data_IF_219977392994
#
_entry.id   IF_219977392994
#
_cell.length_a   1.000
_cell.length_b   1.000
_cell.length_c   1.000
_cell.angle_alpha   90.00
_cell.angle_beta   90.00
_cell.angle_gamma   90.00
#
_symmetry.space_group_name_H-M   'P 1'
#
loop_
_entity.id
_entity.type
_entity.pdbx_description
1 polymer ?
#
# COMPACT_ATOMS: atom_id res chain seq x y z
N UNK A 1 39.28 8.02 -10.93
CA UNK A 1 40.10 8.92 -9.54
C UNK A 1 39.52 10.30 -9.03
N UNK A 2 39.01 10.32 -7.91
CA UNK A 2 38.16 10.97 -7.08
C UNK A 2 39.85 12.09 -6.58
N UNK A 3 40.09 13.21 -6.60
CA UNK A 3 40.59 13.99 -5.34
C UNK A 3 40.26 14.16 -4.01
N UNK A 4 40.82 14.53 -3.64
CA UNK A 4 41.21 14.67 -2.00
C UNK A 4 39.81 15.98 -1.69
N UNK A 5 38.94 15.48 -1.20
CA UNK A 5 37.84 16.49 -0.78
C UNK A 5 38.38 17.34 0.61
N UNK A 6 38.67 18.37 0.99
CA UNK A 6 39.02 18.98 1.92
C UNK A 6 37.67 19.52 2.94
N UNK A 7 37.88 19.30 3.95
CA UNK A 7 37.02 19.36 5.39
C UNK A 7 36.28 20.19 6.19
N UNK A 8 36.57 21.25 5.25
CA UNK A 8 35.72 22.42 5.77
C UNK A 8 34.18 22.58 5.20
N UNK A 9 33.27 22.66 6.01
CA UNK A 9 31.99 22.82 5.99
C UNK A 9 31.71 24.13 4.93
N UNK A 10 30.75 24.29 3.50
CA UNK A 10 31.24 24.84 2.63
C UNK A 10 30.67 26.29 3.51
N UNK A 11 30.13 27.18 3.45
CA UNK A 11 29.47 28.17 3.84
C UNK A 11 28.01 27.88 2.97
N UNK A 12 28.16 27.31 1.52
CA UNK A 12 26.57 27.02 1.36
C UNK A 12 25.99 25.75 1.97
N UNK A 13 26.94 24.93 2.65
CA UNK A 13 25.78 23.75 3.27
C UNK A 13 25.24 24.54 4.61
N UNK A 14 26.04 25.54 5.39
CA UNK A 14 25.65 26.06 6.42
C UNK A 14 24.51 26.91 6.52
N UNK A 15 24.30 27.97 5.07
CA UNK A 15 23.14 28.09 4.57
C UNK A 15 21.93 27.13 4.19
N UNK A 16 22.14 25.96 3.97
CA UNK A 16 21.49 24.86 3.70
C UNK A 16 20.78 24.75 5.09
N UNK A 17 21.61 24.30 5.78
CA UNK A 17 21.35 24.27 7.21
C UNK A 17 20.61 24.94 7.95
N UNK A 18 20.88 25.86 7.80
CA UNK A 18 19.94 27.06 8.85
C UNK A 18 18.23 27.21 8.00
N UNK A 19 18.36 27.54 6.38
CA UNK A 19 17.10 27.48 6.01
C UNK A 19 16.33 26.15 5.89
N UNK A 20 17.07 24.91 6.10
CA UNK A 20 16.31 23.86 6.39
C UNK A 20 15.69 23.74 8.26
N UNK A 21 16.39 24.47 8.65
CA UNK A 21 15.88 24.05 10.03
C UNK A 21 14.82 25.43 10.30
N UNK A 22 15.03 26.59 10.09
CA UNK A 22 13.96 27.29 10.10
C UNK A 22 12.50 26.69 9.37
N UNK A 23 12.45 26.40 8.39
CA UNK A 23 11.09 25.63 7.71
C UNK A 23 10.54 23.92 8.78
N UNK A 24 12.06 23.74 8.90
CA UNK A 24 11.34 23.02 10.49
C UNK A 24 11.06 22.96 11.39
N UNK A 25 11.73 24.32 11.76
CA UNK A 25 11.09 24.99 13.06
C UNK A 25 9.59 25.36 13.11
N UNK A 26 8.84 25.34 12.00
CA UNK A 26 7.57 26.03 11.68
C UNK A 26 7.85 27.78 11.77
N UNK A 27 9.30 27.95 10.97
CA UNK A 27 9.42 29.76 11.19
C UNK A 27 8.64 30.36 9.67
N UNK A 28 8.73 29.20 9.13
CA UNK A 28 8.57 29.60 7.38
C UNK A 28 7.08 28.03 7.09
N UNK A 29 5.99 28.93 6.28
CA UNK A 29 5.16 27.82 6.17
C UNK A 29 5.61 28.24 3.79
N UNK A 30 4.66 26.48 3.78
CA UNK A 30 4.99 26.46 2.16
C UNK A 30 4.12 27.70 1.31
N UNK A 31 4.87 28.47 0.56
CA UNK A 31 4.34 29.73 -0.28
C UNK A 31 4.88 30.88 0.25
N UNK A 32 5.70 30.99 1.73
CA UNK A 32 5.81 32.27 2.37
C UNK A 32 7.48 32.64 1.32
N UNK A 33 7.53 34.01 1.35
CA UNK A 33 8.60 34.85 0.90
C UNK A 33 10.00 34.70 2.03
N UNK A 34 11.36 33.65 1.63
CA UNK A 34 12.00 33.75 2.67
C UNK A 34 12.60 35.52 2.63
N UNK A 35 13.11 35.98 1.52
CA UNK A 35 13.63 37.73 0.91
C UNK A 35 14.31 37.28 -0.58
N UNK A 36 14.78 38.38 -0.71
CA UNK A 36 15.34 38.28 -2.02
C UNK A 36 16.48 37.69 -2.05
N UNK A 37 17.49 37.16 -3.47
CA UNK A 37 18.35 36.78 -3.17
C UNK A 37 19.79 38.09 -2.67
N UNK A 38 19.32 39.32 -2.95
CA UNK A 38 20.34 40.58 -2.20
C UNK A 38 20.15 40.90 -0.86
N UNK A 39 19.17 40.67 -0.61
CA UNK A 39 18.32 40.56 0.99
C UNK A 39 19.45 38.84 1.82
N UNK A 40 19.40 38.07 1.29
CA UNK A 40 19.87 36.91 1.82
C UNK A 40 21.46 36.85 1.72
N UNK A 41 22.22 37.51 0.68
CA UNK A 41 23.65 38.00 0.35
C UNK A 41 23.65 38.54 1.69
N UNK A 42 23.35 39.63 2.17
CA UNK A 42 23.60 40.35 3.35
C UNK A 42 23.40 40.15 4.27
N UNK A 43 22.13 39.27 4.67
CA UNK A 43 22.19 38.69 5.90
C UNK A 43 23.19 37.55 6.23
N UNK A 44 23.67 37.08 5.23
CA UNK A 44 24.43 35.86 5.55
C UNK A 44 25.98 36.27 5.24
N UNK A 45 26.02 37.73 4.35
CA UNK A 45 27.54 38.35 4.60
C UNK A 45 27.96 37.23 3.58
N UNK A 46 27.34 36.75 2.16
CA UNK A 46 28.20 35.91 1.05
C UNK A 46 28.04 36.15 0.01
N UNK A 47 29.25 35.98 -0.58
CA UNK A 47 28.83 35.94 -2.66
C UNK A 47 27.62 36.01 -3.11
N UNK A 48 27.21 36.38 -4.36
CA UNK A 48 26.12 36.02 -5.32
C UNK A 48 26.48 33.96 -5.76
N UNK A 49 27.16 34.15 -5.65
CA UNK A 49 27.80 32.64 -6.23
C UNK A 49 27.33 31.66 -5.06
N UNK A 50 28.27 32.03 -3.84
CA UNK A 50 27.77 30.90 -2.79
C UNK A 50 26.47 30.93 -2.62
N UNK A 51 25.40 32.01 -2.19
CA UNK A 51 24.22 31.79 -1.99
C UNK A 51 23.83 31.24 -3.47
N UNK A 52 23.91 31.13 -4.76
CA UNK A 52 23.38 30.59 -5.85
C UNK A 52 23.27 29.27 -5.79
N UNK A 53 25.00 28.54 -4.84
CA UNK A 53 25.01 27.36 -4.66
C UNK A 53 23.96 26.68 -3.84
N UNK A 54 24.11 27.08 -2.48
CA UNK A 54 23.16 26.90 -1.92
C UNK A 54 21.46 26.78 -1.97
N UNK A 55 21.04 27.63 -3.04
CA UNK A 55 19.72 28.06 -3.17
C UNK A 55 19.61 26.88 -4.20
N UNK A 56 20.11 26.53 -4.94
CA UNK A 56 20.32 25.30 -5.86
C UNK A 56 20.00 23.97 -5.72
N UNK A 57 20.61 24.14 -4.62
CA UNK A 57 20.50 22.78 -3.62
C UNK A 57 19.60 22.83 -2.76
N UNK A 58 19.13 23.42 -2.03
CA UNK A 58 17.59 23.75 -1.71
C UNK A 58 16.85 23.37 -2.55
N UNK A 59 16.44 24.04 -3.45
CA UNK A 59 15.64 23.85 -4.89
C UNK A 59 15.59 22.45 -5.75
N UNK A 60 16.77 21.80 -5.91
CA UNK A 60 16.56 20.22 -6.11
C UNK A 60 16.23 19.39 -4.82
N UNK A 61 16.03 19.95 -3.45
CA UNK A 61 15.42 19.32 -2.61
C UNK A 61 14.20 19.87 -2.34
N UNK A 62 13.58 20.80 -3.19
CA UNK A 62 12.56 20.41 -3.58
C UNK A 62 11.75 21.97 -2.05
N UNK A 63 12.77 22.19 -1.38
CA UNK A 63 12.69 23.26 -0.25
C UNK A 63 12.34 24.62 -0.63
N UNK A 64 12.80 25.40 -1.66
CA UNK A 64 12.66 26.91 -2.01
C UNK A 64 11.91 26.69 -3.47
N UNK A 65 11.36 27.77 -3.67
CA UNK A 65 11.01 28.58 -5.22
C UNK A 65 11.99 29.32 -5.68
N UNK A 66 12.98 29.78 -6.73
CA UNK A 66 13.39 30.98 -7.05
C UNK A 66 12.54 31.79 -8.83
N UNK A 67 11.55 32.68 -7.78
CA UNK A 67 10.86 33.16 -8.63
C UNK A 67 11.82 34.80 -9.28
N UNK A 68 12.00 34.56 -10.80
CA UNK A 68 11.92 36.02 -11.20
C UNK A 68 11.32 37.51 -11.47
N UNK A 69 11.59 38.23 -11.05
CA UNK A 69 11.30 39.34 -11.57
C UNK A 69 11.17 40.49 -10.28
N UNK A 70 10.36 42.08 -10.49
CA UNK A 70 10.34 42.74 -9.65
C UNK A 70 9.71 42.56 -7.82
N UNK A 71 8.87 41.33 -8.15
CA UNK A 71 8.32 40.67 -6.85
C UNK A 71 9.06 39.19 -6.72
N UNK A 72 10.27 39.30 -7.40
CA UNK A 72 10.81 37.89 -7.03
C UNK A 72 11.32 37.64 -6.09
N UNK A 73 12.05 36.60 -5.77
CA UNK A 73 13.01 36.24 -4.62
C UNK A 73 12.78 34.89 -4.04
N UNK A 74 12.84 34.49 -3.22
CA UNK A 74 13.15 32.70 -2.79
C UNK A 74 12.06 32.58 -1.70
N UNK A 75 10.69 31.68 -2.70
CA UNK A 75 9.70 31.41 -1.65
C UNK A 75 10.32 29.50 -0.98
N UNK A 76 9.52 29.25 -0.18
CA UNK A 76 9.49 28.28 0.47
C UNK A 76 8.60 27.58 -0.45
N UNK A 77 8.57 26.37 -0.57
CA UNK A 77 8.32 25.23 -1.44
C UNK A 77 7.54 23.58 -0.54
N UNK A 78 6.58 23.37 -1.06
CA UNK A 78 6.18 22.19 0.17
C UNK A 78 7.12 21.33 -1.25
N UNK A 79 7.48 20.18 -0.27
CA UNK A 79 8.38 19.45 -1.41
C UNK A 79 7.55 18.15 -1.76
N UNK A 80 7.56 18.09 -2.86
CA UNK A 80 6.39 17.31 -3.85
C UNK A 80 6.93 15.69 -3.55
N UNK A 81 5.64 15.19 -3.89
CA UNK A 81 6.12 13.55 -3.33
C UNK A 81 7.21 13.14 -4.56
N UNK A 82 7.00 13.59 -5.57
CA UNK A 82 8.07 12.71 -6.71
C UNK A 82 9.29 12.96 -6.61
N UNK A 83 9.39 14.06 -6.19
CA UNK A 83 10.78 14.51 -5.25
C UNK A 83 11.34 13.51 -4.30
N UNK A 84 10.53 13.34 -3.27
CA UNK A 84 10.54 12.53 -2.20
C UNK A 84 11.14 10.78 -2.48
N UNK A 85 9.89 10.17 -3.45
CA UNK A 85 9.89 9.30 -4.11
C UNK A 85 11.44 8.79 -4.67
N UNK A 86 11.82 9.57 -5.83
CA UNK A 86 12.99 9.51 -7.02
C UNK A 86 14.52 9.44 -5.48
N UNK A 87 14.10 9.96 -4.14
CA UNK A 87 15.60 10.32 -2.97
C UNK A 87 15.52 9.07 -2.60
N UNK A 88 14.02 7.86 -2.79
CA UNK A 88 13.98 6.42 -2.37
C UNK A 88 14.55 5.87 -3.23
N UNK A 89 14.14 5.90 -4.43
CA UNK A 89 14.38 5.30 -5.90
C UNK A 89 16.32 5.00 -5.64
N UNK A 90 16.93 6.11 -5.76
CA UNK A 90 18.20 5.93 -5.38
C UNK A 90 18.67 5.44 -4.94
N UNK A 91 18.30 5.73 -3.39
CA UNK A 91 18.75 4.42 -2.01
C UNK A 91 18.74 3.32 -2.60
N UNK A 92 17.35 2.92 -3.01
CA UNK A 92 17.21 1.56 -3.47
C UNK A 92 18.02 0.98 -4.88
N UNK A 93 18.44 1.89 -5.30
CA UNK A 93 19.37 1.01 -6.59
C UNK A 93 19.93 0.18 -7.08
N UNK A 94 20.93 0.06 -5.93
CA UNK A 94 21.95 -0.91 -5.29
C UNK A 94 21.31 -1.97 -4.84
N UNK A 95 20.05 -2.22 -4.37
CA UNK A 95 19.58 -3.26 -3.80
C UNK A 95 18.49 -4.04 -4.79
N UNK A 96 18.76 -4.85 -4.47
CA UNK A 96 17.88 -5.87 -5.12
C UNK A 96 16.43 -5.59 -4.55
N UNK A 97 15.46 -5.04 -5.33
CA UNK A 97 14.06 -5.32 -4.89
C UNK A 97 13.28 -6.21 -5.71
N UNK A 98 13.18 -7.31 -4.96
CA UNK A 98 12.31 -8.55 -5.51
C UNK A 98 10.68 -8.50 -5.42
N UNK A 99 10.12 -9.00 -6.39
CA UNK A 99 8.67 -9.19 -6.59
C UNK A 99 8.31 -9.46 -5.07
N UNK A 100 8.90 -10.70 -4.43
CA UNK A 100 8.30 -11.09 -2.64
C UNK A 100 8.61 -9.91 -1.95
N UNK A 101 9.49 -8.79 -1.96
CA UNK A 101 9.73 -7.75 -1.07
C UNK A 101 8.43 -7.08 -1.30
N UNK A 102 8.06 -6.98 -2.95
CA UNK A 102 7.25 -5.51 -3.30
C UNK A 102 5.61 -6.45 -2.57
N UNK A 103 5.28 -7.56 -3.07
CA UNK A 103 4.48 -8.51 -2.37
C UNK A 103 4.01 -8.74 -0.59
N UNK A 104 4.96 -8.82 0.08
CA UNK A 104 5.51 -8.98 1.23
C UNK A 104 4.92 -7.23 1.77
N UNK A 105 5.45 -6.14 1.54
CA UNK A 105 5.12 -5.18 2.09
C UNK A 105 3.37 -4.68 1.72
N UNK A 106 3.26 -4.79 0.39
CA UNK A 106 1.63 -4.61 0.00
C UNK A 106 0.54 -5.85 0.79
N UNK A 107 1.51 -7.11 0.88
CA UNK A 107 0.02 -7.54 1.84
C UNK A 107 -0.43 -7.13 3.22
N UNK A 108 1.24 -6.49 3.64
CA UNK A 108 1.55 -5.88 5.31
C UNK A 108 0.32 -4.91 5.22
N UNK A 109 0.28 -3.65 4.38
CA UNK A 109 -0.40 -1.87 4.39
C UNK A 109 -1.29 -2.36 3.58
N UNK A 110 -1.87 -3.29 2.58
CA UNK A 110 -3.13 -3.07 2.05
C UNK A 110 -4.19 -3.14 2.19
N UNK A 111 -4.10 -4.45 3.23
CA UNK A 111 -5.57 -5.45 3.68
C UNK A 111 -6.22 -4.32 4.76
N UNK A 112 -5.60 -3.70 5.56
CA UNK A 112 -6.14 -2.35 6.33
C UNK A 112 -6.70 -1.30 6.05
N UNK A 113 -5.87 -1.00 4.59
CA UNK A 113 -6.36 0.10 4.22
C UNK A 113 -7.63 0.06 3.13
N UNK A 114 -7.78 -1.52 2.69
CA UNK A 114 -8.97 -2.09 2.23
C UNK A 114 -10.36 -2.15 3.01
N UNK A 115 -10.20 -2.27 3.93
CA UNK A 115 -10.69 -2.66 5.59
C UNK A 115 -11.61 -0.54 5.77
N UNK A 116 -10.43 0.12 6.23
CA UNK A 116 -10.54 1.44 6.56
C UNK A 116 -11.41 2.40 5.42
N UNK A 117 -11.03 1.92 3.56
CA UNK A 117 -11.89 2.71 2.83
C UNK A 117 -13.25 2.27 2.74
N UNK A 118 -13.80 0.52 3.02
CA UNK A 118 -14.87 0.06 3.24
C UNK A 118 -15.77 0.87 4.19
N UNK A 119 -15.47 1.70 5.70
CA UNK A 119 -16.14 2.33 6.19
C UNK A 119 -15.86 3.67 6.10
N UNK A 120 -15.84 4.19 4.73
CA UNK A 120 -15.59 5.84 4.62
C UNK A 120 -16.44 5.95 2.94
N UNK A 121 -15.81 5.08 2.13
CA UNK A 121 -16.27 4.85 0.98
C UNK A 121 -17.88 5.58 0.78
N UNK A 122 -17.96 7.06 -0.02
CA UNK A 122 -18.91 8.14 -0.89
C UNK A 122 -19.23 6.81 -2.18
N UNK A 123 -20.69 7.84 -2.62
CA UNK A 123 -21.13 7.61 -3.93
C UNK A 123 -19.69 8.09 -4.80
N UNK A 124 -19.23 8.79 -4.94
CA UNK A 124 -18.39 9.72 -5.73
C UNK A 124 -17.30 8.92 -5.38
N UNK A 125 -16.62 8.49 -4.61
CA UNK A 125 -15.70 7.06 -5.10
C UNK A 125 -15.69 6.34 -5.57
N UNK A 126 -17.25 5.65 -5.26
CA UNK A 126 -17.29 4.45 -6.09
C UNK A 126 -17.62 4.58 -7.71
N UNK A 127 -17.92 5.73 -8.04
CA UNK A 127 -17.84 6.18 -9.80
C UNK A 127 -16.32 6.41 -9.97
N UNK A 128 -15.65 7.09 -9.21
CA UNK A 128 -13.92 7.40 -9.60
C UNK A 128 -13.53 5.59 -9.44
N UNK A 129 -13.64 4.77 -8.51
CA UNK A 129 -13.12 3.59 -8.77
C UNK A 129 -13.52 2.60 -9.80
N UNK A 130 -14.94 2.53 -10.20
CA UNK A 130 -15.49 2.09 -11.59
C UNK A 130 -14.39 2.53 -13.03
N UNK A 131 -14.15 4.04 -12.64
CA UNK A 131 -13.71 4.46 -13.85
C UNK A 131 -12.04 3.71 -13.96
N UNK A 132 -11.25 3.72 -13.11
CA UNK A 132 -9.98 2.95 -12.40
C UNK A 132 -9.97 1.31 -13.28
N UNK A 133 -10.80 0.79 -12.79
CA UNK A 133 -11.49 -0.67 -13.15
C UNK A 133 -11.49 -1.09 -14.65
N UNK A 134 -11.02 -1.18 -15.62
CA UNK A 134 -10.51 -1.65 -17.20
C UNK A 134 -10.77 -3.46 -17.47
N UNK A 135 -11.56 -3.59 -18.37
CA UNK A 135 -11.66 -5.11 -18.04
C UNK A 135 -11.54 -5.18 -19.89
N UNK A 136 -11.27 -4.45 -20.80
CA UNK A 136 -10.86 -4.56 -22.39
C UNK A 136 -10.27 -3.17 -22.76
N UNK A 137 -8.76 -2.90 -22.38
CA UNK A 137 -8.07 -2.07 -22.43
C UNK A 137 -7.73 -1.85 -24.14
N UNK A 138 -7.89 -1.04 -24.73
CA UNK A 138 -7.22 -0.83 -26.80
C UNK A 138 -5.73 -0.52 -25.89
N UNK A 139 -5.34 0.08 -25.54
CA UNK A 139 -3.69 0.08 -24.92
C UNK A 139 -2.98 -0.48 -23.55
N UNK A 140 -1.78 -1.52 -23.79
CA UNK A 140 -1.53 -1.52 -22.51
C UNK A 140 -0.55 -0.58 -21.44
N UNK A 141 -0.14 1.10 -21.74
CA UNK A 141 -0.05 2.06 -20.67
C UNK A 141 -0.72 2.28 -20.22
N UNK A 142 -2.15 2.40 -20.46
CA UNK A 142 -2.82 2.87 -20.38
C UNK A 142 -4.01 2.15 -18.63
N UNK A 143 -3.31 0.62 -18.87
CA UNK A 143 -4.09 -0.12 -18.21
C UNK A 143 -3.34 0.03 -16.78
N UNK A 144 -1.86 -0.48 -16.46
CA UNK A 144 -0.90 0.07 -15.62
C UNK A 144 -0.98 1.21 -14.80
N UNK A 145 -1.17 2.25 -16.01
CA UNK A 145 -1.49 3.60 -14.68
C UNK A 145 -2.93 3.91 -13.84
N UNK A 146 -3.83 3.12 -14.64
CA UNK A 146 -5.39 3.00 -14.12
C UNK A 146 -5.46 1.92 -13.21
N UNK A 147 -4.49 0.77 -13.26
CA UNK A 147 -4.95 -0.29 -11.95
C UNK A 147 -4.17 0.07 -10.84
N UNK A 148 -2.81 0.34 -11.03
CA UNK A 148 -2.31 1.22 -9.42
C UNK A 148 -3.07 2.03 -9.50
N UNK A 149 -3.91 3.01 -10.06
CA UNK A 149 -4.81 4.12 -9.91
C UNK A 149 -5.65 3.61 -7.98
N UNK A 150 -5.75 2.42 -8.43
CA UNK A 150 -6.88 1.97 -8.08
C UNK A 150 -6.19 1.86 -6.67
N UNK A 151 -5.55 1.03 -6.45
CA UNK A 151 -4.63 1.05 -4.84
C UNK A 151 -4.31 2.45 -4.35
N UNK A 152 -3.94 2.90 -5.10
CA UNK A 152 -3.76 4.59 -5.07
C UNK A 152 -4.61 5.21 -4.20
N UNK A 153 -6.04 5.13 -4.99
CA UNK A 153 -6.78 5.39 -4.22
C UNK A 153 -7.80 5.13 -3.18
N UNK A 154 -7.92 3.68 -2.81
CA UNK A 154 -8.23 3.45 -1.55
C UNK A 154 -7.06 3.82 -0.51
N UNK A 155 -5.41 3.95 -0.71
CA UNK A 155 -4.57 4.31 0.24
C UNK A 155 -4.98 5.87 0.48
N UNK A 156 -5.60 7.02 -0.06
CA UNK A 156 -6.15 8.16 -0.16
C UNK A 156 -6.98 8.39 0.64
N UNK A 157 -8.15 7.30 0.69
CA UNK A 157 -9.19 7.20 1.84
C UNK A 157 -8.56 7.12 3.42
N UNK A 158 -7.36 6.66 3.69
CA UNK A 158 -7.06 6.85 5.22
C UNK A 158 -6.75 8.08 5.75
N UNK A 159 -6.30 9.35 4.53
CA UNK A 159 -6.15 10.56 5.07
C UNK A 159 -4.34 10.37 5.39
N UNK A 160 -4.18 9.15 5.76
CA UNK A 160 -2.54 9.33 6.23
C UNK A 160 -2.06 9.81 5.83
N UNK A 161 -1.16 10.89 5.16
CA UNK A 161 -0.43 11.14 4.41
C UNK A 161 1.27 10.52 4.11
N UNK A 162 1.81 9.50 5.62
CA UNK A 162 2.56 8.75 5.19
C UNK A 162 2.23 7.49 4.23
N UNK A 163 1.19 7.09 4.91
CA UNK A 163 0.63 5.61 4.38
C UNK A 163 0.16 6.05 2.65
N UNK A 164 -0.04 7.08 2.36
CA UNK A 164 0.13 7.80 0.86
C UNK A 164 1.15 7.63 0.23
N UNK A 165 1.84 8.13 0.91
CA UNK A 165 3.01 8.05 -0.15
C UNK A 165 4.27 7.07 0.23
N UNK A 166 3.84 6.19 1.30
CA UNK A 166 4.32 4.62 1.44
C UNK A 166 3.82 3.81 0.06
N UNK A 167 2.57 3.77 -0.24
CA UNK A 167 1.32 3.22 -1.48
C UNK A 167 2.20 3.63 -2.46
N UNK A 168 2.04 5.30 -2.75
CA UNK A 168 2.33 5.67 -3.98
C UNK A 168 3.52 5.30 -4.56
N UNK A 169 4.83 4.90 -3.29
CA UNK A 169 6.10 4.73 -3.87
C UNK A 169 6.09 3.24 -4.24
N UNK A 170 5.39 2.18 -3.58
CA UNK A 170 5.75 0.78 -3.94
C UNK A 170 4.42 0.48 -5.32
N UNK A 171 4.05 1.55 -5.46
CA UNK A 171 2.88 0.94 -6.79
C UNK A 171 3.88 1.56 -8.17
N UNK A 172 4.67 3.15 -7.68
CA UNK A 172 5.93 3.33 -8.65
C UNK A 172 6.59 1.73 -8.99
N UNK A 173 7.33 1.23 -8.04
CA UNK A 173 7.92 0.45 -8.11
C UNK A 173 7.23 -0.92 -8.94
N UNK A 174 6.21 -1.19 -8.82
CA UNK A 174 5.35 -1.89 -9.67
C UNK A 174 4.80 -2.10 -10.72
N UNK A 175 4.58 -0.63 -11.24
CA UNK A 175 4.68 -0.07 -12.45
C UNK A 175 5.62 -0.51 -13.66
N UNK A 176 6.62 -0.18 -12.75
CA UNK A 176 7.97 -0.64 -13.43
C UNK A 176 8.71 -2.37 -13.94
N UNK A 177 8.07 -2.91 -12.92
CA UNK A 177 8.09 -4.36 -13.28
C UNK A 177 7.21 -4.41 -13.93
N UNK A 178 5.65 -4.28 -14.04
CA UNK A 178 4.50 -4.68 -15.25
C UNK A 178 4.91 -4.50 -16.35
N UNK A 179 5.44 -2.87 -16.76
CA UNK A 179 6.25 -2.25 -17.68
C UNK A 179 7.29 -3.41 -18.45
N UNK A 180 8.25 -4.07 -17.88
CA UNK A 180 9.47 -4.69 -17.67
C UNK A 180 9.16 -6.37 -18.51
N UNK A 181 7.94 -6.61 -17.74
CA UNK A 181 7.46 -8.08 -17.60
C UNK A 181 6.35 -7.80 -18.81
N UNK A 182 6.08 -7.35 -18.90
CA UNK A 182 4.61 -7.42 -20.49
C UNK A 182 3.86 -8.06 -19.78
N UNK A 183 2.85 -8.11 -18.70
CA UNK A 183 2.41 -9.77 -18.64
C UNK A 183 1.29 -10.41 -19.75
N UNK A 184 0.64 -9.54 -19.99
CA UNK A 184 -0.07 -9.50 -20.91
C UNK A 184 -1.88 -9.35 -20.84
N UNK A 185 -3.08 -9.28 -21.52
CA UNK A 185 -4.27 -9.37 -21.71
C UNK A 185 -4.80 -10.10 -20.74
N UNK A 186 -4.36 -11.57 -20.68
CA UNK A 186 -5.04 -12.29 -19.94
C UNK A 186 -4.75 -12.09 -18.49
N UNK A 187 -3.41 -11.32 -17.76
CA UNK A 187 -3.37 -11.10 -16.71
C UNK A 187 -4.08 -9.58 -16.06
N UNK A 188 -4.04 -8.86 -16.85
CA UNK A 188 -5.17 -7.78 -16.77
C UNK A 188 -6.12 -8.08 -16.35
N UNK A 189 -6.93 -8.84 -17.45
CA UNK A 189 -8.32 -9.04 -17.28
C UNK A 189 -8.51 -10.25 -15.76
N UNK A 190 -7.66 -10.53 -15.16
CA UNK A 190 -8.07 -11.05 -13.85
C UNK A 190 -7.85 -10.26 -12.75
N UNK A 191 -6.79 -9.40 -12.93
CA UNK A 191 -6.64 -8.04 -11.98
C UNK A 191 -7.93 -7.64 -11.76
N UNK A 192 -8.57 -7.17 -13.18
CA UNK A 192 -9.43 -6.33 -13.29
C UNK A 192 -10.92 -6.82 -12.69
N UNK A 193 -11.30 -8.05 -12.63
CA UNK A 193 -12.22 -8.86 -12.07
C UNK A 193 -11.94 -9.16 -10.10
N UNK A 194 -10.53 -9.28 -9.88
CA UNK A 194 -10.08 -8.53 -8.42
C UNK A 194 -10.57 -7.80 -8.05
N UNK A 195 -9.96 -6.40 -8.64
CA UNK A 195 -10.53 -4.83 -8.38
C UNK A 195 -12.02 -4.91 -8.23
N UNK A 196 -12.81 -5.92 -9.32
CA UNK A 196 -14.62 -6.01 -9.24
C UNK A 196 -14.93 -6.07 -7.47
N UNK A 197 -14.23 -7.38 -7.72
CA UNK A 197 -14.61 -8.04 -5.95
C UNK A 197 -14.53 -7.13 -4.48
N UNK A 198 -13.19 -6.64 -4.99
CA UNK A 198 -13.18 -5.51 -3.53
C UNK A 198 -13.76 -3.98 -4.17
N UNK A 199 -14.60 -3.60 -4.98
CA UNK A 199 -15.19 -2.99 -5.12
C UNK A 199 -16.89 -3.15 -4.77
N UNK A 200 -17.54 -4.40 -4.83
CA UNK A 200 -18.39 -4.60 -4.45
C UNK A 200 -18.41 -4.59 -3.11
N UNK A 201 -17.12 -5.38 -2.28
CA UNK A 201 -17.63 -5.54 -0.76
C UNK A 201 -17.32 -3.80 0.01
N UNK A 202 -16.67 -2.99 -0.97
CA UNK A 202 -16.74 -2.23 -0.24
C UNK A 202 -17.93 -0.85 -0.48
N UNK A 203 -18.90 -1.49 -2.03
CA UNK A 203 -19.80 -0.59 -1.80
C UNK A 203 -21.20 -1.33 -0.61
N UNK A 204 -20.99 -2.68 -0.13
CA UNK A 204 -21.94 -2.69 0.69
C UNK A 204 -20.55 -2.80 2.26
N UNK A 205 -20.37 -2.01 2.19
CA UNK A 205 -19.44 -1.35 3.26
C UNK A 205 -18.74 -2.70 3.89
N UNK A 206 -18.37 -3.88 3.67
CA UNK A 206 -17.64 -5.70 3.98
C UNK A 206 -16.30 -5.21 4.21
N UNK A 207 -15.61 -4.64 5.50
CA UNK A 207 -14.58 -4.51 5.30
C UNK A 207 -13.56 -5.48 5.56
N UNK A 208 -14.42 -6.55 5.94
CA UNK A 208 -13.70 -8.23 6.23
C UNK A 208 -14.00 -8.91 4.88
N UNK A 209 -14.57 -8.55 4.15
CA UNK A 209 -14.93 -9.07 2.53
C UNK A 209 -13.91 -8.32 1.67
N UNK A 210 -13.26 -7.01 1.46
CA UNK A 210 -12.68 -6.37 0.97
C UNK A 210 -11.05 -6.31 1.29
N UNK A 211 -10.48 -6.65 2.66
CA UNK A 211 -9.26 -7.18 3.32
C UNK A 211 -9.35 -8.31 2.62
N UNK A 212 -10.32 -9.47 2.75
CA UNK A 212 -9.97 -10.57 2.06
C UNK A 212 -9.76 -11.05 0.58
N UNK A 213 -10.42 -10.13 -0.05
CA UNK A 213 -10.44 -9.79 -1.83
C UNK A 213 -8.91 -9.57 -1.96
N UNK A 214 -8.96 -7.91 -1.41
CA UNK A 214 -7.07 -8.12 -1.80
C UNK A 214 -6.05 -8.46 -1.01
N UNK A 215 -6.44 -9.07 -0.25
CA UNK A 215 -5.51 -10.07 0.26
C UNK A 215 -5.31 -11.30 -1.23
N UNK A 216 -6.18 -12.13 -1.38
CA UNK A 216 -6.63 -12.56 -3.09
C UNK A 216 -5.59 -12.03 -3.93
N UNK A 217 -6.07 -11.33 -4.51
CA UNK A 217 -5.41 -10.05 -5.75
C UNK A 217 -3.82 -10.06 -5.48
N UNK A 218 -3.37 -9.61 -3.99
CA UNK A 218 -1.81 -9.30 -3.79
C UNK A 218 -1.07 -10.99 -4.17
N UNK A 219 -1.68 -11.79 -3.47
CA UNK A 219 -1.19 -12.97 -3.58
C UNK A 219 -1.12 -13.69 -4.78
N UNK A 220 -2.08 -13.71 -5.48
CA UNK A 220 -2.58 -14.32 -7.24
C UNK A 220 -1.44 -13.16 -8.02
N UNK A 221 -1.85 -11.66 -8.12
CA UNK A 221 -0.72 -10.82 -9.12
C UNK A 221 0.79 -10.93 -8.50
N UNK A 222 1.12 -11.00 -6.93
CA UNK A 222 2.89 -11.37 -6.53
C UNK A 222 3.53 -13.01 -7.41
N UNK A 223 1.97 -13.83 -6.97
CA UNK A 223 2.50 -15.18 -8.03
C UNK A 223 2.99 -15.09 -9.54
N UNK A 224 1.95 -14.49 -9.91
CA UNK A 224 1.89 -14.16 -11.37
C UNK A 224 3.30 -13.83 -11.92
N UNK A 225 3.35 -12.69 -11.55
CA UNK A 225 5.01 -11.95 -11.61
C UNK A 225 5.98 -12.56 -11.65
N UNK A 226 5.97 -13.38 -10.42
CA UNK A 226 7.00 -13.87 -9.85
C UNK A 226 7.26 -15.24 -10.71
N UNK A 227 6.30 -15.78 -11.90
CA UNK A 227 6.52 -16.84 -12.48
C UNK A 227 6.77 -16.31 -13.60
N UNK A 228 6.33 -14.99 -14.24
CA UNK A 228 6.90 -14.11 -15.10
C UNK A 228 8.79 -13.86 -15.14
N UNK A 229 9.14 -13.57 -14.03
CA UNK A 229 10.67 -13.29 -13.97
C UNK A 229 10.85 -14.35 -13.42
N UNK A 230 10.62 -15.46 -13.30
CA UNK A 230 11.49 -16.48 -12.47
C UNK A 230 12.17 -16.81 -10.89
N UNK A 231 11.41 -15.54 -10.36
CA UNK A 231 11.67 -15.53 -8.86
C UNK A 231 10.55 -16.59 -8.49
N UNK A 232 11.13 -16.43 -7.08
CA UNK A 232 10.01 -17.40 -5.73
C UNK A 232 8.83 -16.33 -5.54
N UNK A 233 7.26 -17.11 -5.84
CA UNK A 233 6.74 -15.90 -4.94
C UNK A 233 6.59 -15.60 -3.65
N UNK A 234 6.39 -14.70 -3.11
CA UNK A 234 5.80 -14.39 -1.64
C UNK A 234 4.93 -15.46 -1.39
N UNK A 235 5.33 -16.31 -0.03
CA UNK A 235 4.27 -16.56 0.77
C UNK A 235 4.09 -16.62 1.85
N UNK A 236 2.80 -15.88 2.55
CA UNK A 236 3.04 -15.75 4.17
C UNK A 236 3.23 -16.13 5.02
N UNK A 237 2.76 -17.29 4.78
CA UNK A 237 3.18 -18.60 5.86
C UNK A 237 4.36 -19.13 6.08
N UNK A 238 5.24 -18.91 5.11
CA UNK A 238 6.96 -19.23 5.36
C UNK A 238 7.50 -18.35 5.92
N UNK A 239 7.14 -16.55 5.66
CA UNK A 239 7.25 -15.58 6.05
C UNK A 239 7.18 -15.10 7.58
N UNK A 240 5.81 -15.01 7.67
CA UNK A 240 5.10 -14.41 8.89
C UNK A 240 4.67 -15.08 9.75
N UNK A 241 4.36 -16.63 9.30
CA UNK A 241 3.84 -17.40 10.52
C UNK A 241 5.42 -17.71 11.60
N UNK A 242 6.18 -17.91 11.08
CA UNK A 242 7.98 -18.80 11.75
C UNK A 242 8.40 -16.60 12.40
N UNK A 243 8.29 -16.03 12.03
CA UNK A 243 9.16 -14.43 12.61
C UNK A 243 8.28 -13.37 12.72
N UNK A 244 6.56 -13.32 12.93
CA UNK A 244 6.05 -12.40 12.88
C UNK A 244 4.49 -12.71 12.45
N UNK A 245 4.05 -13.52 14.25
CA UNK A 245 2.80 -13.97 13.92
C UNK A 245 1.53 -12.88 13.79
N UNK A 246 1.18 -12.73 12.61
CA UNK A 246 -0.20 -11.91 11.95
C UNK A 246 -1.03 -12.10 12.69
N UNK A 247 -1.92 -11.49 13.33
CA UNK A 247 -2.84 -11.65 13.97
C UNK A 247 -3.94 -12.72 12.77
N UNK A 248 -5.21 -13.48 13.52
CA UNK A 248 -6.18 -14.01 12.75
C UNK A 248 -6.84 -13.24 11.50
N UNK A 249 -6.44 -12.31 11.74
CA UNK A 249 -7.27 -11.06 10.90
C UNK A 249 -6.50 -11.27 9.26
N UNK A 250 -4.93 -11.36 9.64
CA UNK A 250 -4.55 -11.19 8.59
C UNK A 250 -3.77 -11.91 7.47
N UNK A 251 -4.35 -13.33 8.25
CA UNK A 251 -4.08 -14.47 7.30
C UNK A 251 -5.28 -15.03 6.26
N UNK A 252 -5.63 -14.55 5.03
CA UNK A 252 -6.80 -15.70 4.52
C UNK A 252 -7.54 -17.04 5.43
N UNK A 253 -8.55 -17.01 5.51
CA UNK A 253 -9.43 -17.62 6.05
C UNK A 253 -8.82 -19.54 5.94
N UNK A 254 -8.02 -19.46 4.42
CA UNK A 254 -8.23 -21.05 3.76
C UNK A 254 -6.08 -20.70 4.56
N UNK A 255 -5.72 -20.38 5.13
CA UNK A 255 -4.45 -20.38 5.67
C UNK A 255 -3.94 -20.46 7.04
N UNK A 256 -5.10 -20.33 7.69
CA UNK A 256 -5.03 -20.02 9.43
C UNK A 256 -5.52 -21.46 10.18
N UNK A 257 -4.28 -22.07 10.52
CA UNK A 257 -3.95 -23.37 10.89
C UNK A 257 -4.98 -23.44 12.57
N UNK A 258 -4.31 -22.18 13.37
CA UNK A 258 -5.34 -22.08 14.33
C UNK A 258 -7.13 -22.27 14.47
N UNK A 259 -7.98 -21.84 13.08
CA UNK A 259 -9.22 -22.37 12.79
C UNK A 259 -9.27 -23.45 12.86
N UNK A 260 -8.74 -24.64 12.94
CA UNK A 260 -8.79 -25.86 12.79
C UNK A 260 -9.97 -26.76 13.43
N UNK A 261 -9.71 -26.62 14.64
CA UNK A 261 -10.29 -26.92 15.70
C UNK A 261 -12.06 -27.36 15.19
N UNK A 262 -12.59 -28.79 14.63
CA UNK A 262 -13.65 -29.37 14.92
C UNK A 262 -14.32 -29.48 16.26
N UNK A 263 -15.03 -28.83 16.41
CA UNK A 263 -15.93 -28.88 17.96
C UNK A 263 -16.19 -30.98 17.74
N UNK A 264 -15.72 -31.11 18.79
CA UNK A 264 -16.17 -33.01 19.27
C UNK A 264 -17.89 -32.66 19.24
N UNK A 265 -18.18 -33.99 19.06
CA UNK A 265 -20.03 -34.07 19.26
C UNK A 265 -20.53 -33.47 20.30
N UNK A 266 -19.41 -33.85 21.48
CA UNK A 266 -20.15 -33.34 23.06
C UNK A 266 -20.24 -31.99 23.72
N UNK A 267 -19.46 -31.62 22.70
CA UNK A 267 -19.36 -30.20 23.00
C UNK A 267 -20.68 -29.54 22.16
N UNK A 268 -20.84 -29.99 20.95
CA UNK A 268 -22.19 -29.42 20.29
C UNK A 268 -23.55 -29.95 20.95
N UNK A 269 -23.19 -31.44 21.99
CA UNK A 269 -24.74 -31.40 22.72
C UNK A 269 -24.66 -30.23 23.99
N UNK A 270 -23.79 -29.71 24.32
CA UNK A 270 -23.89 -28.58 25.34
C UNK A 270 -24.15 -27.71 24.78
N UNK A 271 -23.79 -27.22 23.07
CA UNK A 271 -24.30 -25.80 23.06
C UNK A 271 -25.82 -25.83 22.35
N UNK A 272 -26.32 -26.96 21.58
CA UNK A 272 -27.31 -27.01 21.00
C UNK A 272 -28.55 -28.40 21.32
N UNK A 273 -28.00 -29.06 22.78
CA UNK A 273 -28.97 -30.31 22.64
C UNK A 273 -28.87 -31.33 22.42
N UNK A 274 -28.83 -32.79 22.90
CA UNK A 274 -28.60 -33.70 22.45
C UNK A 274 -29.57 -34.12 21.13
N UNK A 275 -30.17 -33.96 20.67
CA UNK A 275 -31.30 -34.64 20.01
C UNK A 275 -31.21 -33.24 18.71
N UNK A 276 -30.71 -31.64 18.59
CA UNK A 276 -30.40 -31.13 17.69
C UNK A 276 -29.30 -31.41 17.05
N UNK A 277 -28.25 -31.55 18.23
CA UNK A 277 -26.87 -32.14 17.63
C UNK A 277 -26.42 -33.58 16.68
N UNK A 278 -27.23 -34.43 17.41
CA UNK A 278 -27.42 -35.65 16.57
C UNK A 278 -27.82 -35.39 15.19
N UNK A 279 -29.08 -34.87 15.16
CA UNK A 279 -29.97 -34.51 14.01
C UNK A 279 -29.18 -33.85 12.32
N UNK A 280 -28.11 -32.97 13.51
CA UNK A 280 -27.01 -32.26 12.10
C UNK A 280 -25.90 -33.12 12.04
N UNK A 281 -25.33 -33.59 13.15
CA UNK A 281 -24.03 -35.04 12.90
C UNK A 281 -24.32 -35.69 11.64
N UNK A 282 -26.15 -36.43 11.98
CA UNK A 282 -26.26 -37.53 10.68
C UNK A 282 -26.51 -36.38 9.19
N UNK A 283 -26.72 -35.12 9.05
CA UNK A 283 -27.09 -34.51 8.50
C UNK A 283 -25.34 -33.90 7.58
N UNK A 284 -24.16 -35.04 7.98
CA UNK A 284 -22.91 -34.52 7.68
C UNK A 284 -22.59 -32.67 8.06
N UNK A 285 -23.29 -32.51 9.02
CA UNK A 285 -23.06 -30.43 9.38
C UNK A 285 -22.27 -30.90 10.87
N UNK A 286 -21.05 -30.19 10.42
CA UNK A 286 -19.56 -29.87 11.82
C UNK A 286 -19.82 -28.51 11.67
N UNK A 287 -19.44 -27.98 13.06
CA UNK A 287 -19.61 -27.04 13.50
C UNK A 287 -18.00 -26.78 13.83
N UNK A 288 -17.24 -25.38 13.60
CA UNK A 288 -16.07 -25.23 13.83
C UNK A 288 -15.44 -23.37 14.35
N UNK A 289 -15.30 -23.39 15.33
CA UNK A 289 -14.86 -22.15 16.56
C UNK A 289 -14.02 -21.54 15.54
N UNK A 290 -14.17 -19.95 15.03
CA UNK A 290 -13.15 -18.93 15.15
C UNK A 290 -12.98 -17.87 16.13
N UNK A 291 -11.72 -17.58 15.72
CA UNK A 291 -11.89 -16.61 17.33
C UNK A 291 -11.96 -15.74 17.42
N UNK A 292 -12.55 -15.53 18.78
CA UNK A 292 -13.57 -14.90 19.22
C UNK A 292 -14.96 -15.33 19.91
N UNK A 293 -15.18 -16.70 19.58
CA UNK A 293 -16.10 -16.85 20.24
C UNK A 293 -17.54 -17.60 19.39
N UNK A 294 -17.40 -17.04 18.29
CA UNK A 294 -17.97 -17.33 17.07
C UNK A 294 -18.02 -18.77 16.41
N UNK A 295 -19.19 -19.51 16.25
CA UNK A 295 -19.36 -20.55 15.67
C UNK A 295 -19.96 -20.36 14.25
N UNK A 296 -19.30 -21.35 13.17
CA UNK A 296 -19.50 -21.67 11.61
C UNK A 296 -20.03 -23.31 11.53
N UNK A 297 -20.81 -23.23 10.66
CA UNK A 297 -20.70 -24.30 10.27
C UNK A 297 -20.71 -24.76 9.12
N UNK A 298 -20.40 -26.51 8.64
CA UNK A 298 -19.62 -26.63 7.50
C UNK A 298 -20.19 -27.91 7.43
N UNK A 299 -21.11 -28.39 5.78
CA UNK A 299 -22.20 -29.26 5.64
C UNK A 299 -20.93 -29.82 4.70
N UNK A 300 -20.79 -31.05 5.16
CA UNK A 300 -19.91 -32.25 4.68
C UNK A 300 -21.23 -33.18 3.70
N UNK A 301 -20.89 -32.54 2.45
CA UNK A 301 -21.99 -33.47 1.50
C UNK A 301 -21.69 -34.68 0.89
N UNK A 302 -22.11 -35.75 1.20
CA UNK A 302 -21.76 -37.44 1.02
C UNK A 302 -20.99 -37.50 -0.23
N UNK A 303 -20.93 -36.90 -1.07
CA UNK A 303 -19.79 -36.53 -2.41
C UNK A 303 -17.98 -35.97 -1.68
N UNK A 304 -17.85 -36.30 -0.60
CA UNK A 304 -16.51 -35.84 -0.35
C UNK A 304 -15.88 -34.48 -0.51
N UNK A 305 -16.79 -33.40 -0.79
CA UNK A 305 -16.11 -31.98 -1.04
C UNK A 305 -16.95 -31.42 0.16
N UNK A 306 -16.18 -30.37 1.00
CA UNK A 306 -16.55 -29.44 1.85
C UNK A 306 -16.74 -28.26 1.18
N UNK A 307 -18.32 -28.23 1.25
CA UNK A 307 -18.51 -26.77 0.59
C UNK A 307 -19.06 -25.53 2.28
N UNK A 308 -17.89 -24.73 1.98
CA UNK A 308 -18.09 -23.69 2.71
C UNK A 308 -19.97 -23.06 2.53
N UNK A 309 -20.50 -22.93 3.74
CA UNK A 309 -22.01 -22.10 3.18
C UNK A 309 -21.69 -21.27 4.78
N UNK A 310 -21.45 -19.96 4.73
CA UNK A 310 -21.61 -18.61 5.45
C UNK A 310 -22.83 -19.21 5.83
N UNK A 311 -23.10 -18.95 7.44
CA UNK A 311 -24.11 -19.03 8.02
C UNK A 311 -23.90 -18.56 9.68
N UNK A 312 -24.17 -17.08 9.97
CA UNK A 312 -23.74 -17.18 11.48
C UNK A 312 -24.90 -16.86 12.58
N UNK A 313 -24.51 -17.67 13.67
CA UNK A 313 -25.45 -18.16 14.60
C UNK A 313 -24.94 -17.09 15.88
N UNK A 314 -26.08 -16.20 16.64
CA UNK A 314 -25.57 -15.71 17.57
C UNK A 314 -25.02 -16.04 18.54
#
# INVERSE_FOLDING_TARGET
>A
MFQIASRTHKISDQIIEQIRNAILSGRFKPGDKVASEKELMSEFGVSKATLREALRVLEGMGLVEIRKGIAGGVFIAEVDMRTTIHGIINFLHFKTVSIKDITMIRYLLEPPVAQIAASRIQPDDIVKLESLIIENPALPHTIVSREIGFHRYLARMTENPILILVMDFIDNILNDIKFQLDPGNEFYHKVAKAHQAILECLKEKDGVGARREIVNDLLEVGSDLARLSGAQPFDPRTHLVENFPLDAYQTPLSLDRSLHEVLPSKDLEHLFGEDLAGRLHKQGVVFRRIGGGELYFIALNSQGGADYKDGHLP
#
